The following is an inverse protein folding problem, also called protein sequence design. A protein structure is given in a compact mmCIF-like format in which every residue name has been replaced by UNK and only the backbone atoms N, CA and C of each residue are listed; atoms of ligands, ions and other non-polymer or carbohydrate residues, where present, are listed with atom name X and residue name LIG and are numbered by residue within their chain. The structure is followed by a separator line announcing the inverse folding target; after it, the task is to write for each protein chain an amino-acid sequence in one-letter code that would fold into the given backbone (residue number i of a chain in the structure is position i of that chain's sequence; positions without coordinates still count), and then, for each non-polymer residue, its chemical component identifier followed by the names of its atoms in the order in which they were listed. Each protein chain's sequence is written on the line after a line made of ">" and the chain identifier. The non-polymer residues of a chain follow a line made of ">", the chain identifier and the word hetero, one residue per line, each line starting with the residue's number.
data_IF_551807678568
#
_entry.id   IF_551807678568
#
_cell.length_a   1.000
_cell.length_b   1.000
_cell.length_c   1.000
_cell.angle_alpha   90.00
_cell.angle_beta   90.00
_cell.angle_gamma   90.00
#
_symmetry.space_group_name_H-M   'P 1'
#
loop_
_entity.id
_entity.type
_entity.pdbx_description
1 polymer ?
#
# COMPACT_ATOMS: atom_id res chain seq x y z
N UNK A 1 -18.12 23.62 12.91
CA UNK A 1 -17.39 22.45 13.82
C UNK A 1 -16.20 21.64 12.40
N UNK A 2 -17.06 21.11 11.56
CA UNK A 2 -15.95 20.82 10.60
C UNK A 2 -15.00 21.00 10.22
N UNK A 3 -14.21 21.77 10.31
CA UNK A 3 -12.48 22.99 9.86
C UNK A 3 -11.90 22.55 10.69
N UNK A 4 -12.17 22.62 12.34
CA UNK A 4 -11.61 22.02 13.37
C UNK A 4 -11.53 20.39 12.92
N UNK A 5 -12.42 19.64 12.82
CA UNK A 5 -12.39 18.35 12.73
C UNK A 5 -10.96 17.95 11.52
N UNK A 6 -10.84 18.49 10.39
CA UNK A 6 -9.97 18.15 9.58
C UNK A 6 -9.02 18.23 9.59
N UNK A 7 -8.56 19.65 10.49
CA UNK A 7 -7.29 20.19 10.99
C UNK A 7 -6.30 19.35 12.02
N UNK A 8 -7.46 18.57 12.65
CA UNK A 8 -7.50 17.92 13.78
C UNK A 8 -6.78 16.50 13.12
N UNK A 9 -7.78 15.87 12.08
CA UNK A 9 -7.47 14.61 11.23
C UNK A 9 -6.29 14.90 10.83
N UNK A 10 -5.62 15.84 9.91
CA UNK A 10 -4.49 16.42 9.41
C UNK A 10 -2.89 16.06 10.27
N UNK A 11 -3.12 17.32 11.69
CA UNK A 11 -2.62 17.16 12.26
C UNK A 11 -2.06 15.60 12.85
N UNK A 12 -2.89 15.07 13.09
CA UNK A 12 -2.40 13.45 13.50
C UNK A 12 -2.05 12.56 12.38
N UNK A 13 -2.65 13.00 11.39
CA UNK A 13 -2.10 11.75 9.94
C UNK A 13 -0.50 12.61 9.93
N UNK A 14 -0.30 13.43 9.99
CA UNK A 14 1.52 14.13 9.89
C UNK A 14 2.32 13.36 10.69
N UNK A 15 1.74 13.37 12.40
CA UNK A 15 2.70 12.95 13.26
C UNK A 15 2.85 11.55 13.32
N UNK A 16 1.31 10.79 12.65
CA UNK A 16 1.74 9.21 12.71
C UNK A 16 3.02 9.16 11.39
N UNK A 17 2.51 9.68 10.23
CA UNK A 17 3.55 9.78 9.74
C UNK A 17 4.86 9.67 9.85
N UNK A 18 5.24 10.87 10.59
CA UNK A 18 6.85 11.36 11.38
C UNK A 18 7.05 10.16 11.95
N UNK A 19 6.22 9.48 13.32
CA UNK A 19 6.51 8.41 13.97
C UNK A 19 6.59 7.21 12.42
N UNK A 20 6.28 6.82 12.25
CA UNK A 20 6.04 6.08 10.97
C UNK A 20 7.70 5.49 10.72
N UNK A 21 8.44 7.17 9.60
CA UNK A 21 9.36 7.67 9.91
C UNK A 21 10.43 6.69 10.24
N UNK A 22 10.64 7.30 11.84
CA UNK A 22 11.35 6.59 12.64
C UNK A 22 11.61 5.92 12.76
N UNK A 23 10.33 5.00 13.32
CA UNK A 23 10.46 3.19 13.35
C UNK A 23 10.77 2.66 12.08
N UNK A 24 10.55 3.62 10.88
CA UNK A 24 11.32 2.42 9.35
C UNK A 24 13.02 2.89 10.06
N UNK A 25 13.68 4.07 10.22
CA UNK A 25 14.86 4.73 10.57
C UNK A 25 15.16 3.49 11.52
N UNK A 26 14.82 3.12 12.83
CA UNK A 26 15.19 2.08 13.84
C UNK A 26 14.97 0.26 13.03
N UNK A 27 14.41 0.20 12.76
CA UNK A 27 13.74 -0.98 11.79
C UNK A 27 15.16 -0.75 10.99
N UNK A 28 15.49 -0.06 10.19
CA UNK A 28 16.83 -0.35 9.42
C UNK A 28 17.99 -0.39 9.84
N UNK A 29 18.44 0.57 11.25
CA UNK A 29 19.13 0.81 11.82
C UNK A 29 19.46 -0.49 12.58
N UNK A 30 18.50 -1.18 13.26
CA UNK A 30 18.68 -3.12 13.80
C UNK A 30 18.87 -4.06 12.53
N UNK A 31 18.51 -3.95 11.37
CA UNK A 31 18.83 -5.32 10.79
C UNK A 31 19.71 -4.64 10.46
N UNK A 32 20.73 -3.73 9.99
CA UNK A 32 22.26 -3.40 10.07
C UNK A 32 23.17 -4.07 10.94
N UNK A 33 22.53 -3.37 11.69
CA UNK A 33 23.26 -4.00 13.51
C UNK A 33 23.73 -5.63 13.38
N UNK A 34 22.58 -5.99 13.60
CA UNK A 34 21.92 -7.73 13.31
C UNK A 34 21.87 -8.57 12.71
N UNK A 35 21.35 -8.25 11.93
CA UNK A 35 20.79 -9.27 10.23
C UNK A 35 21.74 -9.26 9.64
N UNK A 36 22.64 -7.65 9.13
CA UNK A 36 23.66 -8.02 8.32
C UNK A 36 23.19 -6.89 7.12
N UNK A 37 23.91 -6.54 6.31
CA UNK A 37 23.58 -5.80 4.95
C UNK A 37 23.36 -6.72 3.62
N UNK A 38 23.51 -8.08 3.91
CA UNK A 38 23.55 -8.79 2.59
C UNK A 38 22.29 -9.18 2.71
N UNK A 39 21.56 -9.48 3.59
CA UNK A 39 20.03 -9.91 4.19
C UNK A 39 18.93 -8.61 3.92
N UNK A 40 19.77 -7.75 4.38
CA UNK A 40 18.55 -6.58 3.51
C UNK A 40 18.90 -5.75 2.38
N UNK A 41 19.55 -5.95 1.76
CA UNK A 41 20.42 -5.96 -0.06
C UNK A 41 19.31 -7.02 -0.40
N UNK A 42 19.51 -8.44 -0.09
CA UNK A 42 18.08 -9.00 -0.86
C UNK A 42 16.98 -8.58 -0.72
N UNK A 43 16.58 -7.93 0.11
CA UNK A 43 15.24 -7.49 0.74
C UNK A 43 15.21 -6.45 -0.15
N UNK A 44 16.09 -5.57 0.06
CA UNK A 44 15.64 -3.97 -0.88
C UNK A 44 16.00 -4.03 -2.45
N UNK A 45 16.04 -5.18 -3.07
CA UNK A 45 16.10 -5.49 -4.58
C UNK A 45 14.92 -6.08 -5.16
N UNK A 46 13.82 -6.55 -4.38
CA UNK A 46 12.28 -6.63 -4.00
C UNK A 46 11.74 -5.43 -4.23
N UNK A 47 11.68 -4.05 -3.55
CA UNK A 47 11.18 -3.12 -3.66
C UNK A 47 11.19 -2.42 -4.59
N UNK A 48 11.63 -2.15 -6.09
CA UNK A 48 11.35 -2.14 -6.93
C UNK A 48 10.45 -2.24 -7.84
N UNK A 49 10.26 -3.75 -7.39
CA UNK A 49 9.80 -4.74 -7.97
C UNK A 49 7.88 -4.80 -7.47
N UNK A 50 7.89 -4.92 -6.12
CA UNK A 50 6.84 -4.58 -5.56
C UNK A 50 6.01 -2.99 -5.55
N UNK A 51 6.94 -1.87 -5.39
CA UNK A 51 6.35 -0.64 -5.57
C UNK A 51 5.74 -0.24 -6.93
N UNK A 52 6.16 -0.78 -8.20
CA UNK A 52 5.48 -1.37 -9.71
C UNK A 52 4.48 -1.55 -9.36
N UNK A 53 4.35 -3.08 -8.75
CA UNK A 53 3.44 -3.95 -9.16
C UNK A 53 2.28 -3.20 -7.99
N UNK A 54 2.43 -2.27 -7.01
CA UNK A 54 1.71 -1.50 -6.34
C UNK A 54 0.72 -0.53 -7.27
N UNK A 55 2.04 0.47 -8.10
CA UNK A 55 1.65 1.21 -8.72
C UNK A 55 0.57 1.01 -9.61
N UNK A 56 0.71 -0.26 -9.95
CA UNK A 56 -0.11 -0.85 -11.64
C UNK A 56 -1.76 -1.16 -10.88
N UNK A 57 -1.59 -1.67 -9.64
CA UNK A 57 -3.00 -2.39 -8.86
C UNK A 57 -3.65 -1.03 -8.72
N UNK A 58 -3.09 0.02 -7.44
CA UNK A 58 -3.68 1.19 -6.81
C UNK A 58 -3.81 2.05 -7.34
N UNK A 59 -2.74 2.58 -8.51
CA UNK A 59 -3.04 3.96 -9.78
C UNK A 59 -3.23 5.03 -8.62
N UNK A 60 -4.11 6.07 -9.26
CA UNK A 60 -4.90 7.23 -8.56
C UNK A 60 -5.51 6.64 -8.16
N UNK A 61 -6.48 5.89 -7.79
CA UNK A 61 -7.88 5.00 -7.72
C UNK A 61 -7.91 5.68 -6.06
N UNK A 62 -7.43 6.03 -5.26
CA UNK A 62 -7.59 6.10 -3.86
C UNK A 62 -7.70 7.56 -3.62
N UNK A 63 -6.87 8.37 -4.26
CA UNK A 63 -7.22 9.74 -4.55
C UNK A 63 -8.25 10.15 -5.07
N UNK A 64 -8.86 9.57 -6.68
CA UNK A 64 -10.46 9.33 -6.63
C UNK A 64 -11.70 9.19 -6.13
N UNK A 65 -10.98 8.17 -5.55
CA UNK A 65 -12.23 8.07 -4.53
C UNK A 65 -12.38 9.33 -3.79
N UNK A 66 -11.02 9.44 -2.77
CA UNK A 66 -11.27 10.27 -1.95
C UNK A 66 -12.33 11.99 -1.87
N UNK A 67 -11.69 11.90 -3.11
CA UNK A 67 -12.24 13.63 -4.14
C UNK A 67 -14.08 13.30 -4.46
N UNK A 68 -14.47 11.95 -4.87
CA UNK A 68 -15.93 11.81 -5.70
C UNK A 68 -16.33 11.20 -4.11
N UNK A 69 -15.80 10.31 -2.86
CA UNK A 69 -16.72 10.30 -1.94
C UNK A 69 -17.05 12.04 -0.96
N UNK A 70 -15.89 12.71 -0.91
CA UNK A 70 -15.69 13.96 -0.48
C UNK A 70 -17.13 14.56 -1.02
N UNK A 71 -16.87 14.93 -2.25
CA UNK A 71 -18.19 15.59 -2.68
C UNK A 71 -19.24 14.78 -2.42
N UNK A 72 -19.68 13.98 -2.61
CA UNK A 72 -21.19 13.16 -2.21
C UNK A 72 -21.17 12.88 -0.81
N UNK A 73 -20.98 13.43 -0.14
CA UNK A 73 -20.85 13.78 1.99
C UNK A 73 -21.15 15.52 1.84
N UNK A 74 -20.59 16.05 1.07
CA UNK A 74 -21.07 17.48 1.44
C UNK A 74 -21.51 18.00 0.59
N UNK A 75 -22.73 16.89 -0.22
CA UNK A 75 -23.97 16.97 -0.76
C UNK A 75 -24.99 15.81 0.11
N UNK A 76 -24.59 15.07 1.21
CA UNK A 76 -26.00 15.13 2.21
C UNK A 76 -25.57 13.24 1.39
N UNK A 77 -25.49 12.89 0.25
CA UNK A 77 -25.60 11.97 -0.26
C UNK A 77 -24.67 10.56 -0.08
N UNK A 78 -25.07 9.95 1.55
CA UNK A 78 -24.14 8.92 2.14
C UNK A 78 -24.00 7.69 1.37
N UNK A 79 -25.29 7.46 0.88
CA UNK A 79 -25.58 6.08 0.17
C UNK A 79 -24.59 6.13 -1.47
N UNK A 80 -24.61 7.28 -1.64
CA UNK A 80 -23.90 7.23 -3.33
C UNK A 80 -22.20 6.82 -2.48
N UNK A 81 -21.97 8.04 -1.83
CA UNK A 81 -20.79 7.77 -1.46
C UNK A 81 -19.86 6.21 -0.79
N UNK A 82 -21.08 4.97 -0.31
CA UNK A 82 -21.13 3.67 -0.01
C UNK A 82 -20.90 3.29 -1.11
N UNK A 83 -21.58 3.59 -2.22
CA UNK A 83 -21.62 3.05 -3.63
C UNK A 83 -20.52 2.81 -4.33
N UNK A 84 -19.84 4.26 -4.18
CA UNK A 84 -18.38 4.37 -4.99
C UNK A 84 -17.72 3.73 -4.47
N UNK A 85 -17.57 3.72 -2.85
CA UNK A 85 -16.56 3.04 -2.10
C UNK A 85 -16.53 1.41 -2.59
N UNK A 86 -17.71 0.90 -2.34
CA UNK A 86 -18.18 -0.52 -2.46
C UNK A 86 -17.65 -0.95 -4.18
N UNK A 87 -18.25 -0.08 -5.12
CA UNK A 87 -17.27 0.20 -6.30
C UNK A 87 -15.49 -0.05 -6.36
N UNK A 88 -15.34 0.70 -6.37
CA UNK A 88 -13.60 0.76 -6.17
C UNK A 88 -13.12 -0.10 -5.52
N UNK A 89 -13.44 -0.69 -4.18
CA UNK A 89 -13.10 -1.86 -3.81
C UNK A 89 -13.16 -3.07 -4.47
N UNK A 90 -14.49 -3.44 -4.96
CA UNK A 90 -14.48 -4.52 -6.00
C UNK A 90 -12.95 -4.06 -7.31
N UNK A 91 -13.42 -3.30 -7.64
CA UNK A 91 -11.76 -3.04 -8.46
C UNK A 91 -10.60 -2.89 -8.03
N UNK A 92 -10.25 -2.76 -7.06
CA UNK A 92 -8.61 -2.68 -5.49
C UNK A 92 -8.69 -4.73 -5.61
N UNK A 93 -9.87 -4.88 -5.48
CA UNK A 93 -9.77 -6.37 -5.07
C UNK A 93 -9.04 -7.26 -6.52
N UNK A 94 -9.74 -6.83 -7.37
CA UNK A 94 -9.92 -7.26 -8.58
C UNK A 94 -8.20 -7.47 -9.28
N UNK A 95 -8.05 -6.07 -9.15
CA UNK A 95 -6.77 -5.52 -9.93
C UNK A 95 -5.52 -6.11 -9.32
N UNK A 96 -5.37 -6.23 -7.73
CA UNK A 96 -4.67 -6.49 -6.69
C UNK A 96 -4.43 -7.74 -6.90
N UNK A 97 -5.93 -8.86 -6.89
CA UNK A 97 -5.64 -10.47 -7.16
C UNK A 97 -4.67 -10.65 -8.52
N UNK A 98 -5.37 -9.96 -9.35
CA UNK A 98 -4.18 -10.48 -10.90
C UNK A 98 -2.90 -10.22 -10.85
N UNK A 99 -2.88 -8.89 -10.47
CA UNK A 99 -1.24 -8.53 -10.40
C UNK A 99 -0.29 -9.37 -9.45
N UNK A 100 -1.22 -9.74 -7.88
CA UNK A 100 -0.40 -10.78 -7.24
C UNK A 100 -0.64 -12.06 -7.81
N UNK A 101 -1.41 -12.49 -8.33
CA UNK A 101 -0.63 -13.36 -9.55
C UNK A 101 0.11 -13.61 -10.22
N UNK A 102 -0.34 -12.83 -11.30
CA UNK A 102 0.69 -12.41 -12.24
C UNK A 102 2.41 -12.43 -11.69
N UNK A 103 2.19 -11.66 -10.70
CA UNK A 103 3.52 -11.33 -10.15
C UNK A 103 4.29 -12.57 -9.69
N UNK A 104 3.44 -13.48 -9.08
CA UNK A 104 4.07 -14.79 -8.88
C UNK A 104 3.81 -15.91 -9.20
N UNK A 105 3.81 -15.69 -10.55
CA UNK A 105 3.87 -16.89 -11.96
C UNK A 105 4.92 -16.22 -12.69
N UNK A 106 5.24 -14.81 -12.54
CA UNK A 106 6.25 -14.26 -13.37
C UNK A 106 7.72 -14.19 -12.49
N UNK A 107 7.70 -14.25 -11.42
CA UNK A 107 8.29 -14.21 -10.68
C UNK A 107 10.08 -14.93 -10.52
N UNK A 108 9.71 -16.36 -11.10
CA UNK A 108 10.69 -17.27 -11.36
C UNK A 108 11.30 -16.86 -12.71
N UNK A 109 10.34 -16.60 -13.68
CA UNK A 109 11.07 -15.67 -15.21
C UNK A 109 11.66 -14.91 -15.28
N UNK A 110 12.10 -13.58 -14.29
CA UNK A 110 12.25 -12.49 -14.49
C UNK A 110 13.90 -13.10 -13.44
N UNK A 111 14.27 -13.64 -13.21
CA UNK A 111 15.75 -14.28 -12.97
C UNK A 111 16.52 -14.40 -14.19
N UNK A 112 17.65 -13.86 -14.38
CA UNK A 112 18.87 -13.90 -15.10
C UNK A 112 18.03 -12.50 -16.08
N UNK A 113 17.14 -11.98 -15.92
CA UNK A 113 16.70 -10.74 -17.04
C UNK A 113 16.36 -9.47 -16.31
N UNK A 114 16.02 -9.56 -15.13
CA UNK A 114 15.93 -8.61 -14.20
C UNK A 114 16.40 -8.54 -12.97
N UNK A 115 16.81 -9.66 -12.31
CA UNK A 115 17.14 -10.23 -10.97
C UNK A 115 18.00 -11.09 -11.11
N UNK A 116 19.39 -10.03 -11.14
CA UNK A 116 20.72 -10.92 -10.86
C UNK A 116 20.75 -12.22 -10.06
N UNK A 117 20.77 -12.13 -9.04
CA UNK A 117 20.50 -13.19 -7.75
C UNK A 117 19.43 -13.80 -7.52
N UNK A 118 19.65 -15.10 -8.06
CA UNK A 118 18.23 -16.24 -7.48
C UNK A 118 17.91 -16.20 -5.91
N UNK A 119 18.84 -16.00 -5.20
CA UNK A 119 18.37 -15.69 -3.43
C UNK A 119 17.28 -14.91 -3.28
N UNK A 120 17.05 -14.17 -4.65
CA UNK A 120 16.03 -13.22 -4.08
C UNK A 120 14.53 -13.60 -4.51
N UNK A 121 14.51 -14.86 -4.74
CA UNK A 121 13.13 -15.15 -5.55
C UNK A 121 12.32 -15.59 -4.44
N UNK A 122 12.91 -15.86 -3.19
CA UNK A 122 11.86 -16.49 -2.03
C UNK A 122 11.16 -15.37 -1.40
N UNK A 123 12.16 -14.31 -1.47
CA UNK A 123 11.23 -12.75 -0.65
C UNK A 123 10.78 -12.06 -1.62
N UNK A 124 10.45 -12.50 -3.03
CA UNK A 124 9.51 -11.65 -4.01
C UNK A 124 8.59 -12.57 -3.77
N UNK A 125 8.29 -13.67 -3.86
CA UNK A 125 7.48 -14.72 -3.89
C UNK A 125 6.69 -14.57 -2.41
N UNK A 126 7.17 -14.08 -0.98
CA UNK A 126 6.55 -13.57 0.40
C UNK A 126 6.01 -11.81 0.07
N UNK A 127 6.78 -11.82 -0.79
CA UNK A 127 5.69 -10.11 -0.93
C UNK A 127 4.42 -9.96 -1.94
N UNK A 128 4.49 -10.76 -3.16
CA UNK A 128 3.65 -10.90 -3.48
C UNK A 128 2.08 -10.62 -3.07
N UNK A 129 1.25 -11.45 -2.00
CA UNK A 129 0.34 -11.06 -1.29
C UNK A 129 -0.07 -10.16 -0.74
N UNK A 130 1.32 -9.53 -0.14
CA UNK A 130 1.29 -7.93 0.18
C UNK A 130 0.96 -7.41 -0.62
N UNK A 131 0.68 -7.37 -2.40
CA UNK A 131 0.38 -6.64 -3.47
C UNK A 131 -1.14 -6.39 -3.60
N UNK A 132 -2.10 -7.45 -3.15
CA UNK A 132 -3.61 -7.63 -2.74
C UNK A 132 -3.72 -7.07 -1.82
N UNK A 133 -3.12 -7.50 -0.38
CA UNK A 133 -3.55 -6.39 1.03
C UNK A 133 -3.62 -5.33 0.55
N UNK A 134 -2.54 -4.50 0.09
CA UNK A 134 -1.99 -3.04 0.10
C UNK A 134 -3.50 -2.63 -0.75
N UNK A 135 -3.41 -3.23 -1.60
CA UNK A 135 -4.57 -2.43 -2.56
C UNK A 135 -5.87 -2.08 -2.18
N UNK A 136 -6.24 -3.58 -1.22
CA UNK A 136 -7.62 -3.55 -0.97
C UNK A 136 -7.38 -2.91 0.53
N UNK A 137 -6.59 -2.58 0.93
CA UNK A 137 -6.18 -1.22 2.26
C UNK A 137 -6.35 0.04 1.83
N UNK A 138 -6.00 0.22 0.44
CA UNK A 138 -6.25 1.67 -0.37
C UNK A 138 -7.60 1.89 -0.77
N UNK A 139 -7.83 1.29 -0.74
CA UNK A 139 -9.55 1.71 -0.84
C UNK A 139 -10.24 2.30 0.13
N UNK A 140 -10.44 1.59 1.22
CA UNK A 140 -10.49 2.26 3.12
C UNK A 140 -9.73 3.27 3.18
N UNK A 141 -8.27 3.48 2.50
CA UNK A 141 -7.79 4.97 2.87
C UNK A 141 -8.28 5.91 2.00
N UNK A 142 -8.79 5.83 1.35
CA UNK A 142 -9.21 6.79 -0.02
C UNK A 142 -10.36 6.97 0.72
N UNK A 143 -11.47 5.93 1.03
CA UNK A 143 -12.69 6.01 2.05
C UNK A 143 -12.77 7.14 2.79
N UNK A 144 -11.82 6.78 4.07
CA UNK A 144 -11.66 7.74 5.01
C UNK A 144 -11.09 9.19 4.64
N UNK A 145 -10.35 9.28 3.99
CA UNK A 145 -9.70 10.56 3.22
C UNK A 145 -10.68 11.46 2.68
N UNK A 146 -11.73 10.81 2.07
CA UNK A 146 -12.98 11.20 1.34
C UNK A 146 -13.95 11.82 2.59
N UNK A 147 -13.92 10.69 3.41
CA UNK A 147 -14.90 11.74 5.16
C UNK A 147 -14.13 12.58 5.72
N UNK A 148 -13.36 12.83 5.27
CA UNK A 148 -12.31 13.84 5.82
C UNK A 148 -12.10 13.53 7.31
N UNK A 149 -11.89 12.09 7.64
CA UNK A 149 -11.73 11.39 8.93
C UNK A 149 -10.18 10.68 8.69
N UNK A 150 -8.63 11.41 8.87
CA UNK A 150 -7.67 10.77 8.41
C UNK A 150 -7.12 10.29 10.00
N UNK A 151 -8.14 9.98 10.63
CA UNK A 151 -7.52 9.14 12.24
C UNK A 151 -8.22 7.74 11.94
N UNK A 152 -8.49 6.59 11.63
CA UNK A 152 -8.16 5.76 10.91
C UNK A 152 -7.47 4.86 9.87
N UNK A 153 -6.67 5.60 8.95
CA UNK A 153 -5.80 5.81 8.04
C UNK A 153 -4.61 5.87 9.06
N UNK A 154 -4.15 6.95 9.81
CA UNK A 154 -3.18 6.99 10.63
C UNK A 154 -3.25 5.52 11.65
N UNK A 155 -4.24 5.40 12.31
CA UNK A 155 -4.19 3.98 13.48
C UNK A 155 -3.41 3.09 12.15
N UNK A 156 -4.26 2.44 11.34
CA UNK A 156 -4.28 1.61 10.79
C UNK A 156 -2.68 1.61 9.85
N UNK A 157 -1.75 2.44 9.46
CA UNK A 157 -1.12 3.01 9.11
C UNK A 157 0.44 2.41 10.51
N UNK A 158 0.27 2.86 12.16
CA UNK A 158 1.09 2.78 12.99
C UNK A 158 1.09 1.47 12.89
N UNK A 159 -0.08 0.52 13.24
CA UNK A 159 -0.34 -0.73 13.46
C UNK A 159 0.62 -1.57 12.90
N UNK A 160 0.36 -1.38 11.15
CA UNK A 160 1.08 -2.29 9.98
C UNK A 160 2.59 -1.75 10.56
N UNK A 161 3.10 -0.16 10.43
CA UNK A 161 4.35 -0.21 11.08
C UNK A 161 5.48 -1.30 12.10
N UNK A 162 4.46 -1.01 13.59
CA UNK A 162 4.86 -1.58 14.91
C UNK A 162 4.87 -3.31 14.39
N UNK A 163 3.98 -4.03 13.38
CA UNK A 163 3.77 -5.24 13.39
C UNK A 163 5.07 -5.26 12.09
N UNK A 164 5.09 -4.78 11.56
CA UNK A 164 6.49 -4.88 10.21
C UNK A 164 7.80 -4.93 11.26
N UNK A 165 7.90 -3.82 11.70
CA UNK A 165 9.25 -3.89 12.87
C UNK A 165 9.02 -5.32 13.12
N UNK A 166 8.23 -4.91 14.49
CA UNK A 166 8.46 -6.50 15.15
C UNK A 166 8.37 -7.76 14.80
N UNK A 167 7.71 -8.16 13.73
CA UNK A 167 7.60 -9.57 13.53
C UNK A 167 8.78 -9.39 12.56
N UNK A 168 9.31 -8.72 11.82
CA UNK A 168 10.05 -8.74 10.37
C UNK A 168 11.47 -8.82 11.08
N UNK A 169 11.58 -8.13 12.25
CA UNK A 169 13.10 -8.18 12.94
C UNK A 169 13.36 -9.82 13.65
N UNK A 170 12.19 -9.78 14.08
CA UNK A 170 11.87 -11.54 15.11
C UNK A 170 11.96 -12.38 14.04
N UNK A 171 11.12 -12.45 12.84
CA UNK A 171 11.53 -13.74 11.70
C UNK A 171 12.77 -13.84 11.12
N UNK A 172 13.61 -12.56 10.67
CA UNK A 172 14.92 -12.45 10.54
C UNK A 172 15.60 -12.95 11.31
N UNK A 173 15.88 -12.68 12.75
CA UNK A 173 16.59 -12.60 13.46
C UNK A 173 16.75 -14.64 13.47
N UNK A 174 15.44 -14.79 13.72
CA UNK A 174 15.41 -16.39 14.00
C UNK A 174 15.47 -17.36 12.92
N UNK A 175 15.34 -16.22 11.16
CA UNK A 175 15.85 -17.55 10.39
C UNK A 175 17.60 -17.10 9.53
N UNK A 176 17.84 -15.90 10.63
CA UNK A 176 19.55 -15.55 10.15
C UNK A 176 20.59 -16.97 10.14
N UNK A 177 20.22 -18.05 11.14
CA UNK A 177 20.78 -19.22 11.27
C UNK A 177 21.08 -20.08 9.90
N UNK A 178 19.58 -20.21 9.41
CA UNK A 178 19.90 -20.49 8.09
C UNK A 178 19.55 -19.88 6.75
N UNK A 179 20.71 -18.82 6.71
CA UNK A 179 21.36 -18.05 5.82
C UNK A 179 20.56 -16.98 5.28
N UNK A 180 21.34 -16.06 5.01
CA UNK A 180 20.80 -14.87 4.47
C UNK A 180 19.86 -14.30 3.93
N UNK A 181 19.32 -15.29 2.66
CA UNK A 181 18.27 -15.28 2.26
C UNK A 181 16.82 -15.68 2.94
N UNK A 182 16.90 -16.41 3.74
CA UNK A 182 16.00 -16.85 4.75
C UNK A 182 15.68 -15.93 5.77
N UNK A 183 16.73 -14.82 6.10
CA UNK A 183 16.50 -13.95 6.98
C UNK A 183 16.21 -13.00 6.60
N UNK A 184 16.00 -12.90 4.95
CA UNK A 184 15.21 -11.59 4.02
C UNK A 184 14.17 -12.00 3.49
N UNK A 185 13.64 -13.32 3.66
CA UNK A 185 12.41 -13.56 3.64
C UNK A 185 12.00 -13.53 5.16
N UNK A 186 12.40 -13.55 6.27
CA UNK A 186 12.01 -12.77 7.56
C UNK A 186 11.08 -11.30 7.46
N UNK A 187 11.74 -10.53 6.50
CA UNK A 187 11.61 -9.53 6.89
C UNK A 187 10.93 -8.81 5.56
N UNK A 188 10.27 -10.01 4.43
CA UNK A 188 9.40 -9.73 3.68
C UNK A 188 7.92 -10.16 4.26
N UNK A 189 8.56 -11.41 5.32
CA UNK A 189 7.55 -12.13 5.95
C UNK A 189 6.52 -10.85 7.11
N UNK A 190 7.73 -10.26 7.49
CA UNK A 190 7.21 -8.84 8.44
C UNK A 190 6.53 -7.97 7.85
N UNK A 191 6.96 -7.39 6.71
CA UNK A 191 5.90 -6.66 5.94
C UNK A 191 4.26 -6.98 5.35
N UNK A 192 4.71 -8.40 5.06
CA UNK A 192 3.11 -8.74 4.39
C UNK A 192 2.07 -9.42 5.67
N UNK A 193 2.86 -9.02 7.23
CA UNK A 193 1.98 -9.58 8.54
C UNK A 193 1.46 -8.15 8.74
N UNK A 194 2.54 -7.14 8.59
CA UNK A 194 1.89 -5.27 9.00
C UNK A 194 0.76 -4.96 8.17
N UNK A 195 1.18 -5.17 6.89
CA UNK A 195 0.01 -4.74 5.87
C UNK A 195 -1.23 -6.06 5.74
N UNK A 196 -1.23 -7.17 6.19
CA UNK A 196 -2.59 -7.63 6.62
C UNK A 196 -2.99 -7.27 8.09
N UNK A 197 -2.33 -7.16 9.08
CA UNK A 197 -2.95 -6.22 10.49
C UNK A 197 -3.58 -4.73 9.92
N UNK A 198 -2.83 -3.56 9.33
CA UNK A 198 -3.13 -2.78 8.75
C UNK A 198 -4.24 -2.54 8.05
N UNK A 199 -4.82 -3.80 7.49
CA UNK A 199 -5.99 -3.97 6.53
C UNK A 199 -7.18 -4.45 7.55
N UNK A 200 -6.55 -5.40 8.19
CA UNK A 200 -7.54 -5.85 9.57
C UNK A 200 -8.41 -4.83 10.51
N UNK A 201 -7.23 -3.78 10.82
CA UNK A 201 -7.47 -2.75 11.61
C UNK A 201 -8.23 -1.44 10.80
N UNK A 202 -7.94 -1.12 9.49
CA UNK A 202 -8.96 -0.28 8.66
C UNK A 202 -10.59 -0.71 8.50
N UNK A 203 -10.30 -2.01 8.02
CA UNK A 203 -11.31 -2.69 7.82
C UNK A 203 -12.95 -3.04 9.49
N UNK A 204 -12.38 -3.30 10.16
CA UNK A 204 -12.64 -3.36 11.71
C UNK A 204 -13.03 -1.59 12.06
N UNK A 205 -12.44 -0.84 11.51
CA UNK A 205 -12.77 1.14 11.90
C UNK A 205 -13.89 1.31 10.83
N UNK A 206 -14.09 0.59 9.79
CA UNK A 206 -14.91 0.68 8.36
C UNK A 206 -16.36 0.33 9.26
N UNK A 207 -15.83 -0.69 10.24
CA UNK A 207 -17.30 -1.43 10.18
C UNK A 207 -17.96 -1.06 11.48
N UNK A 208 -17.32 -0.43 12.56
CA UNK A 208 -17.84 0.62 13.48
C UNK A 208 -17.73 1.58 13.32
N UNK A 209 -17.55 2.33 12.12
CA UNK A 209 -18.17 3.84 11.48
C UNK A 209 -18.97 3.71 11.20
N UNK A 210 -20.21 4.04 11.94
CA UNK A 210 -21.65 4.45 12.10
C UNK A 210 -21.79 5.92 10.54
N UNK A 211 -21.98 5.94 10.07
CA UNK A 211 -22.10 7.12 8.61
C UNK A 211 -24.01 6.95 9.40
N UNK A 212 -24.35 8.83 9.68
CA UNK A 212 -25.49 8.86 9.57
C UNK A 212 -26.46 8.47 8.38
N UNK A 213 -27.31 7.88 8.97
CA UNK A 213 -28.98 7.69 8.73
C UNK A 213 -29.50 8.37 7.80
N UNK A 214 -29.85 9.71 8.40
CA UNK A 214 -30.01 10.57 7.37
C UNK A 214 -29.69 10.80 5.86
N UNK A 215 -30.04 9.73 5.08
CA UNK A 215 -29.70 10.28 3.77
C UNK A 215 -30.49 11.30 2.89
N UNK A 216 -30.29 11.96 2.02
CA UNK A 216 -30.89 12.51 1.02
C UNK A 216 -31.71 12.04 0.10
N UNK A 217 -33.10 11.27 0.71
CA UNK A 217 -33.91 10.17 -0.10
C UNK A 217 -33.97 10.21 -1.52
N UNK A 218 -34.04 11.90 -1.84
CA UNK A 218 -34.72 12.83 -2.93
C UNK A 218 -32.98 12.72 -4.10
N UNK A 219 -32.16 12.07 -3.86
CA UNK A 219 -30.67 12.17 -4.69
C UNK A 219 -30.65 10.85 -5.52
N UNK A 220 -31.20 11.08 -6.81
CA UNK A 220 -30.84 9.71 -7.61
C UNK A 220 -29.80 9.30 -7.49
N UNK A 221 -29.57 7.72 -7.54
CA UNK A 221 -28.13 7.41 -7.58
C UNK A 221 -27.84 7.55 -8.85
N UNK A 222 -26.41 7.89 -8.91
CA UNK A 222 -25.66 8.28 -10.10
C UNK A 222 -25.57 6.45 -10.65
N UNK A 223 -25.59 6.05 -11.97
CA UNK A 223 -25.67 4.30 -12.58
C UNK A 223 -23.78 4.45 -12.36
N UNK A 224 -24.08 3.23 -12.23
CA UNK A 224 -22.05 2.23 -11.73
C UNK A 224 -21.35 2.93 -12.68
N UNK A 225 -21.93 2.80 -14.21
CA UNK A 225 -20.70 3.44 -15.41
C UNK A 225 -20.60 4.37 -15.02
N UNK A 226 -21.36 5.66 -15.13
CA UNK A 226 -20.96 6.49 -14.55
C UNK A 226 -19.90 7.49 -13.12
N UNK A 227 -20.18 6.02 -12.22
CA UNK A 227 -19.38 6.22 -11.19
C UNK A 227 -17.82 5.59 -11.55
N UNK A 228 -17.64 4.43 -13.02
CA UNK A 228 -16.88 4.26 -13.14
C UNK A 228 -15.77 5.35 -13.98
N UNK A 229 -16.83 5.87 -15.13
CA UNK A 229 -15.74 6.58 -15.67
C UNK A 229 -15.45 8.02 -14.87
N UNK A 230 -15.75 8.59 -14.36
CA UNK A 230 -15.64 9.67 -13.30
C UNK A 230 -14.34 9.28 -12.89
N UNK A 231 -14.59 8.27 -11.60
CA UNK A 231 -13.45 7.45 -10.92
C UNK A 231 -12.14 7.23 -12.01
N UNK A 232 -12.29 6.59 -13.11
CA UNK A 232 -11.21 6.97 -14.22
C UNK A 232 -10.31 7.87 -14.99
N UNK A 233 -11.26 9.00 -14.86
CA UNK A 233 -10.97 10.29 -15.54
C UNK A 233 -10.45 10.91 -14.48
N UNK A 234 -10.09 10.56 -13.22
CA UNK A 234 -9.38 11.45 -12.08
C UNK A 234 -8.59 10.97 -11.73
N UNK A 235 -8.45 9.26 -12.17
CA UNK A 235 -7.07 8.08 -11.85
C UNK A 235 -6.07 8.36 -12.30
N UNK A 236 -6.76 8.21 -14.04
CA UNK A 236 -5.59 7.99 -14.95
C UNK A 236 -4.47 9.40 -15.29
N UNK A 237 -4.57 10.56 -15.04
CA UNK A 237 -3.27 11.47 -14.71
C UNK A 237 -2.56 11.24 -13.56
N UNK A 238 -3.54 10.69 -12.67
CA UNK A 238 -2.57 10.52 -11.26
C UNK A 238 -1.40 9.19 -11.49
N UNK A 239 -2.09 8.40 -12.01
CA UNK A 239 -1.51 6.63 -12.12
C UNK A 239 -0.33 7.33 -13.61
N UNK A 240 -0.39 7.92 -14.61
CA UNK A 240 0.59 7.73 -15.64
C UNK A 240 1.46 8.91 -14.86
N UNK A 241 1.31 10.18 -14.07
CA UNK A 241 2.37 11.12 -13.17
C UNK A 241 2.97 9.58 -12.28
N UNK A 242 2.53 9.02 -11.66
CA UNK A 242 3.06 7.68 -10.94
C UNK A 242 3.99 6.96 -11.27
N UNK A 243 3.40 6.40 -12.54
CA UNK A 243 4.20 5.32 -13.29
C UNK A 243 5.24 6.09 -14.09
N UNK A 244 5.11 7.21 -14.10
CA UNK A 244 6.19 7.89 -14.89
C UNK A 244 7.96 8.25 -13.60
N UNK A 245 7.40 8.30 -12.44
CA UNK A 245 8.03 8.81 -11.61
C UNK A 245 8.83 7.26 -10.84
N UNK A 246 7.86 6.23 -10.81
CA UNK A 246 8.48 5.25 -10.40
C UNK A 246 9.01 4.48 -11.01
N UNK A 247 8.90 4.63 -12.49
CA UNK A 247 9.72 3.97 -13.73
C UNK A 247 10.85 4.05 -13.84
N UNK A 248 11.66 5.73 -13.53
CA UNK A 248 12.62 6.43 -13.58
C UNK A 248 13.48 5.63 -12.27
N UNK A 249 12.46 5.84 -10.75
CA UNK A 249 13.67 5.28 -9.57
C UNK A 249 13.79 3.29 -10.19
N UNK A 250 13.08 2.76 -11.25
CA UNK A 250 13.21 1.59 -11.41
C UNK A 250 14.28 1.75 -12.04
N UNK A 251 14.60 2.25 -13.32
CA UNK A 251 15.58 2.18 -14.12
C UNK A 251 17.02 2.66 -13.64
N UNK A 252 16.71 3.94 -12.76
CA UNK A 252 17.73 4.21 -11.71
C UNK A 252 18.91 2.93 -10.96
N UNK A 253 17.97 2.21 -10.80
CA UNK A 253 18.03 1.24 -9.33
C UNK A 253 18.32 0.39 -10.42
N UNK A 254 18.46 -0.38 -11.62
CA UNK A 254 18.65 -1.37 -13.12
C UNK A 254 20.29 -1.05 -13.21
N UNK A 255 20.20 0.54 -13.61
CA UNK A 255 21.44 1.22 -14.35
C UNK A 255 22.72 1.26 -13.60
N UNK A 256 22.59 2.16 -12.30
CA UNK A 256 23.20 2.51 -11.67
C UNK A 256 24.70 1.31 -11.42
N UNK A 257 23.64 -0.51 -10.52
CA UNK A 257 24.45 -0.72 -10.12
C UNK A 257 25.56 -1.72 -11.44
N UNK A 258 24.63 -1.57 -12.72
CA UNK A 258 25.13 -2.44 -13.78
C UNK A 258 26.57 -1.76 -14.36
N UNK A 259 26.56 -0.44 -14.05
CA UNK A 259 27.92 0.18 -14.45
C UNK A 259 28.84 0.62 -13.48
N UNK A 260 28.75 0.28 -12.15
CA UNK A 260 29.85 0.08 -11.25
C UNK A 260 30.18 -1.49 -11.60
N UNK A 261 29.67 -2.48 -12.28
CA UNK A 261 30.27 -3.72 -12.23
C UNK A 261 31.16 -3.67 -13.93
N UNK A 262 31.14 -2.48 -13.93
CA UNK A 262 31.64 -2.41 -15.50
C UNK A 262 33.19 -1.59 -15.35
N UNK A 263 33.31 -1.04 -14.67
CA UNK A 263 34.05 0.39 -14.32
C UNK A 263 35.21 -0.28 -13.18
#
# INVERSE_FOLDING_TARGET
>A
MVRRTFVFGAVVLFAANLLNRFLGFVYQYLIMAYVGGEAYGLFAQVFPIYIMALVLTTAGLPLAVAKLVSEEVSLGNFRQARAIFRLTLGILCVSGALVSVLLYIFSVGMVGRIIADPRVIPVLLMCTPAVFVVSVSSAFRGYFQGLQNMVPTAISQTLEQIVRVCLGFMAALYFLPRGTAFAAMGLAFGMLAGEVVGLLAIALQYRLHRLPRHDNREAKLTPRWQILVRTWQLAAPVTAGRLLSTGLYALDAIIIPGQLQTA
#
